data_IF_675473836341
#
_entry.id   IF_675473836341
#
_cell.length_a   1.000
_cell.length_b   1.000
_cell.length_c   1.000
_cell.angle_alpha   90.00
_cell.angle_beta   90.00
_cell.angle_gamma   90.00
#
_symmetry.space_group_name_H-M   'P 1'
#
loop_
_entity.id
_entity.type
_entity.pdbx_description
1 polymer ?
#
# COMPACT_ATOMS: atom_id res chain seq x y z
N UNK A 1 -12.97 14.42 11.30
CA UNK A 1 -12.29 12.93 10.93
C UNK A 1 -12.18 12.06 12.05
N UNK A 2 -11.19 11.86 13.02
CA UNK A 2 -11.07 11.34 13.90
C UNK A 2 -12.06 10.31 14.44
N UNK A 3 -13.00 11.12 14.62
CA UNK A 3 -14.33 9.98 15.60
C UNK A 3 -14.98 9.63 14.90
N UNK A 4 -15.14 9.59 13.30
CA UNK A 4 -16.03 9.06 12.40
C UNK A 4 -14.66 8.11 11.68
N UNK A 5 -13.45 8.28 11.78
CA UNK A 5 -12.50 6.84 11.22
C UNK A 5 -12.71 6.15 12.26
N UNK A 6 -12.78 6.25 13.55
CA UNK A 6 -13.06 4.91 14.59
C UNK A 6 -14.04 4.26 14.80
N UNK A 7 -15.37 5.01 14.34
CA UNK A 7 -16.83 4.57 14.51
C UNK A 7 -16.56 3.81 12.99
N UNK A 8 -16.26 3.94 11.89
CA UNK A 8 -15.59 3.11 10.97
C UNK A 8 -14.82 1.83 11.10
N UNK A 9 -13.69 1.78 12.11
CA UNK A 9 -12.86 1.19 12.42
C UNK A 9 -13.50 0.00 13.12
N UNK A 10 -14.16 0.47 14.19
CA UNK A 10 -15.20 -0.42 14.88
C UNK A 10 -16.02 -1.02 13.90
N UNK A 11 -16.67 -0.79 13.16
CA UNK A 11 -18.13 -1.22 11.77
C UNK A 11 -17.15 -2.11 11.46
N UNK A 12 -16.09 -1.87 10.34
CA UNK A 12 -15.35 -2.83 9.93
C UNK A 12 -14.85 -3.87 10.56
N UNK A 13 -14.74 -3.58 12.16
CA UNK A 13 -13.41 -5.05 12.82
C UNK A 13 -14.19 -5.71 13.01
N UNK A 14 -16.01 -5.25 13.41
CA UNK A 14 -16.96 -6.09 13.41
C UNK A 14 -17.45 -7.25 12.50
N UNK A 15 -16.88 -7.06 11.26
CA UNK A 15 -16.84 -7.84 9.84
C UNK A 15 -15.73 -8.66 9.91
N UNK A 16 -14.73 -8.59 10.82
CA UNK A 16 -13.48 -9.12 10.61
C UNK A 16 -12.40 -8.64 9.93
N UNK A 17 -12.77 -7.14 9.25
CA UNK A 17 -11.74 -6.37 7.82
C UNK A 17 -11.26 -5.42 8.20
N UNK A 18 -10.31 -5.19 7.44
CA UNK A 18 -9.33 -3.33 7.92
C UNK A 18 -10.17 -2.43 7.86
N UNK A 19 -10.37 -1.16 7.96
CA UNK A 19 -11.12 0.08 7.60
C UNK A 19 -10.86 0.30 5.76
N UNK A 20 -11.43 1.05 5.11
CA UNK A 20 -11.30 1.67 3.85
C UNK A 20 -9.90 2.32 3.86
N UNK A 21 -9.31 2.52 2.90
CA UNK A 21 -8.31 3.71 2.47
C UNK A 21 -8.99 4.60 3.21
N UNK A 22 -8.44 6.16 3.48
CA UNK A 22 -8.69 7.65 3.25
C UNK A 22 -8.86 8.37 1.87
N UNK A 23 -10.42 8.84 1.63
CA UNK A 23 -10.96 9.49 0.74
C UNK A 23 -9.68 10.68 0.87
N UNK A 24 -9.97 11.48 -0.26
CA UNK A 24 -9.07 13.01 -0.41
C UNK A 24 -9.50 14.17 0.68
N UNK A 25 -10.94 13.92 1.13
CA UNK A 25 -11.26 15.25 1.88
C UNK A 25 -10.93 14.52 3.50
N UNK A 26 -10.77 13.13 3.83
CA UNK A 26 -10.40 12.66 4.96
C UNK A 26 -9.14 12.61 5.14
N UNK A 27 -7.99 12.57 4.16
CA UNK A 27 -6.48 13.43 4.07
C UNK A 27 -6.24 14.69 3.96
N UNK A 28 -6.58 15.84 3.49
CA UNK A 28 -6.84 16.72 3.74
C UNK A 28 -7.06 17.12 5.29
N UNK A 29 -8.75 16.85 6.23
CA UNK A 29 -8.83 16.65 7.22
C UNK A 29 -7.79 16.44 8.23
N UNK A 30 -6.59 15.27 7.80
CA UNK A 30 -5.72 14.70 8.38
C UNK A 30 -4.43 15.48 8.63
N UNK A 31 -4.46 16.33 7.48
CA UNK A 31 -3.14 17.14 7.10
C UNK A 31 -3.74 18.47 7.92
N UNK A 32 -4.49 18.54 8.72
CA UNK A 32 -4.71 19.93 9.39
C UNK A 32 -4.79 19.44 10.49
N UNK A 33 -4.83 18.26 10.78
CA UNK A 33 -4.54 17.38 12.62
C UNK A 33 -3.15 17.63 12.67
N UNK A 34 -2.60 17.13 11.42
CA UNK A 34 -0.80 16.57 11.57
C UNK A 34 -0.44 18.07 12.11
N UNK A 35 -0.93 18.74 11.30
CA UNK A 35 -0.26 20.91 11.48
C UNK A 35 -0.71 21.11 12.61
N UNK A 36 -1.85 20.56 13.75
CA UNK A 36 -1.82 21.32 14.86
C UNK A 36 -2.40 19.62 15.57
N UNK A 37 -1.66 18.75 16.01
CA UNK A 37 -2.12 17.43 16.64
C UNK A 37 -2.63 17.74 17.56
N UNK A 38 -3.81 17.26 18.52
CA UNK A 38 -4.33 16.99 19.21
C UNK A 38 -3.50 15.76 20.00
N UNK A 39 -3.40 16.27 21.56
CA UNK A 39 -2.32 15.59 22.50
C UNK A 39 -2.69 14.33 22.59
N UNK A 40 -1.32 13.76 22.44
CA UNK A 40 -1.60 11.85 22.16
C UNK A 40 -1.97 11.21 20.70
N UNK A 41 -1.99 12.28 19.85
CA UNK A 41 -2.79 11.60 18.87
C UNK A 41 -1.64 11.67 17.82
N UNK A 42 -0.27 11.69 17.63
CA UNK A 42 1.07 12.25 17.02
C UNK A 42 1.06 10.63 16.31
N UNK A 43 1.15 9.79 17.17
CA UNK A 43 1.49 8.47 16.45
C UNK A 43 0.46 7.72 15.10
N UNK A 44 -0.47 8.47 16.28
CA UNK A 44 -1.81 7.63 15.29
C UNK A 44 -2.00 8.53 13.91
N UNK A 45 -1.95 9.80 14.21
CA UNK A 45 -1.93 10.99 12.80
C UNK A 45 -1.04 9.56 11.62
N UNK A 46 0.26 9.84 12.06
CA UNK A 46 1.56 9.54 11.54
C UNK A 46 0.75 8.26 10.77
N UNK A 47 0.65 7.43 11.54
CA UNK A 47 -0.44 5.97 10.87
C UNK A 47 -0.74 5.92 9.86
N UNK A 48 -1.81 6.63 10.47
CA UNK A 48 -2.83 7.13 9.25
C UNK A 48 -2.45 7.56 7.96
N UNK A 49 -1.52 8.57 7.69
CA UNK A 49 -1.01 9.26 6.78
C UNK A 49 0.15 8.30 5.85
N UNK A 50 0.57 7.53 6.70
CA UNK A 50 1.83 6.64 6.47
C UNK A 50 0.94 5.38 5.73
N UNK A 51 -0.08 4.72 6.23
CA UNK A 51 -0.78 3.24 5.71
C UNK A 51 -1.71 3.62 4.72
N UNK A 52 -2.57 4.85 4.99
CA UNK A 52 -3.89 4.61 5.30
C UNK A 52 -4.55 5.04 3.75
N UNK A 53 -3.51 5.63 2.79
CA UNK A 53 -3.74 6.68 2.05
C UNK A 53 -3.09 5.74 0.74
N UNK A 54 -4.07 6.09 -0.41
CA UNK A 54 -3.99 4.92 -1.43
C UNK A 54 -2.55 5.46 -2.39
N UNK A 55 -1.52 4.71 -2.98
CA UNK A 55 -0.84 5.39 -3.72
C UNK A 55 -0.73 6.23 -4.91
N UNK A 56 -0.20 6.20 -5.71
CA UNK A 56 -0.05 6.66 -7.37
C UNK A 56 -0.79 7.91 -7.59
N UNK A 57 -1.89 8.01 -8.51
CA UNK A 57 -2.71 8.86 -9.06
C UNK A 57 -3.80 8.65 -8.73
N UNK A 58 -4.42 8.66 -7.64
CA UNK A 58 -5.72 8.68 -6.41
C UNK A 58 -5.65 10.35 -6.42
N UNK A 59 -7.13 10.82 -5.97
CA UNK A 59 -7.09 11.95 -5.59
C UNK A 59 -6.22 12.11 -3.90
N UNK A 60 -6.74 10.83 -3.10
CA UNK A 60 -6.15 10.87 -1.57
C UNK A 60 -4.80 11.23 -1.60
N UNK A 61 -3.88 10.70 -3.19
CA UNK A 61 -2.49 10.52 -2.96
C UNK A 61 -1.89 11.93 -3.44
N UNK A 62 -2.75 12.61 -4.52
CA UNK A 62 -2.19 14.10 -4.85
C UNK A 62 -2.65 14.54 -3.66
N UNK A 63 -3.50 14.82 -2.60
CA UNK A 63 -3.30 15.47 -1.38
C UNK A 63 -2.09 15.65 -0.78
N UNK A 64 -2.02 14.18 -0.24
CA UNK A 64 -0.45 13.76 0.28
C UNK A 64 0.27 13.64 -0.21
N UNK A 65 0.37 13.81 -1.80
CA UNK A 65 1.91 14.18 -2.11
C UNK A 65 1.82 15.43 -2.42
N UNK A 66 1.25 16.57 -2.68
CA UNK A 66 1.22 17.86 -2.55
C UNK A 66 1.69 18.61 -1.03
N UNK A 67 1.32 18.05 -0.02
CA UNK A 67 1.61 18.57 1.58
C UNK A 67 2.95 17.76 1.29
N UNK A 68 3.29 16.45 1.33
CA UNK A 68 4.68 16.29 1.89
C UNK A 68 5.58 16.76 0.73
N UNK A 69 5.44 17.41 -0.23
CA UNK A 69 6.37 18.24 -1.29
C UNK A 69 6.30 19.63 -0.59
N UNK A 70 5.53 20.25 -0.13
CA UNK A 70 5.32 21.33 0.74
C UNK A 70 6.62 21.44 2.09
N UNK A 71 6.51 20.28 2.98
CA UNK A 71 7.01 20.05 3.93
C UNK A 71 8.83 19.84 3.53
N UNK A 72 9.16 19.13 1.98
CA UNK A 72 9.77 18.50 1.89
C UNK A 72 10.90 19.62 1.19
N UNK A 73 10.35 20.43 0.66
CA UNK A 73 10.91 21.59 0.28
C UNK A 73 11.30 22.81 1.07
N UNK A 74 10.42 23.10 2.31
CA UNK A 74 10.55 23.87 3.36
C UNK A 74 9.56 24.89 3.61
N UNK A 75 8.88 25.32 2.53
CA UNK A 75 7.91 25.88 2.37
C UNK A 75 6.77 26.15 3.56
N UNK A 76 6.12 24.24 4.22
CA UNK A 76 5.50 25.04 5.36
C UNK A 76 6.24 24.13 6.46
N UNK A 77 5.85 24.81 7.31
CA UNK A 77 6.94 23.70 8.54
C UNK A 77 6.06 22.93 9.34
N UNK A 78 5.94 21.58 10.19
CA UNK A 78 5.24 21.03 10.49
C UNK A 78 5.99 20.27 11.59
N UNK A 79 5.75 20.40 13.10
CA UNK A 79 6.29 19.82 14.11
C UNK A 79 6.61 18.26 14.14
N UNK A 80 5.58 17.81 13.73
CA UNK A 80 5.49 16.06 13.63
C UNK A 80 5.97 15.59 12.03
N UNK A 81 6.75 16.09 11.57
CA UNK A 81 7.20 15.76 10.22
C UNK A 81 8.47 16.69 9.62
N UNK A 82 9.37 16.35 9.90
CA UNK A 82 10.78 17.02 9.44
C UNK A 82 10.66 16.60 7.50
N UNK A 83 11.25 17.86 7.22
CA UNK A 83 11.85 17.96 5.37
C UNK A 83 12.29 16.22 5.23
N UNK A 84 13.02 15.59 6.05
CA UNK A 84 13.54 14.47 5.30
C UNK A 84 12.44 13.28 5.68
N UNK A 85 11.98 13.36 6.83
CA UNK A 85 10.44 12.61 6.68
C UNK A 85 9.74 12.99 6.09
N UNK A 86 9.62 13.67 5.40
CA UNK A 86 8.41 14.16 4.03
C UNK A 86 8.65 13.83 2.71
N UNK A 87 10.49 13.70 2.76
CA UNK A 87 10.99 12.75 1.38
C UNK A 87 10.86 11.28 1.24
N UNK A 88 10.62 10.81 2.44
CA UNK A 88 10.91 9.75 2.42
C UNK A 88 9.66 9.44 2.33
N UNK A 89 8.73 9.57 2.50
CA UNK A 89 7.13 9.27 2.89
C UNK A 89 6.43 9.32 0.89
N UNK A 90 7.37 10.77 0.53
CA UNK A 90 6.97 10.63 -0.74
C UNK A 90 7.51 9.35 -1.39
N UNK A 91 8.72 8.70 -1.10
CA UNK A 91 9.45 7.81 -1.24
C UNK A 91 8.49 6.14 -1.47
N UNK A 92 7.40 6.41 -0.48
CA UNK A 92 6.39 5.06 -0.35
C UNK A 92 5.40 5.32 -0.90
N UNK A 93 5.10 6.34 -2.45
CA UNK A 93 3.74 6.15 -2.57
C UNK A 93 4.01 5.76 -4.34
N UNK A 94 4.67 4.83 -4.55
CA UNK A 94 4.95 4.01 -5.34
C UNK A 94 5.10 4.59 -7.08
N UNK A 95 4.31 5.36 -7.17
CA UNK A 95 4.63 6.34 -8.45
C UNK A 95 3.33 7.47 -8.87
N UNK A 96 3.47 8.33 -9.98
CA UNK A 96 2.28 9.15 -9.60
C UNK A 96 2.72 11.14 -9.27
N UNK A 97 2.25 11.58 -8.88
CA UNK A 97 2.33 12.61 -7.96
C UNK A 97 3.48 13.05 -7.09
N UNK A 98 4.20 11.92 -6.99
CA UNK A 98 5.88 12.03 -5.36
C UNK A 98 6.56 11.95 -6.50
N UNK A 99 6.80 12.04 -7.49
CA UNK A 99 7.96 11.56 -8.52
C UNK A 99 8.59 12.98 -8.80
N UNK A 100 7.80 13.97 -9.27
CA UNK A 100 8.39 14.85 -9.88
C UNK A 100 8.92 15.38 -8.21
N UNK A 101 8.76 15.91 -7.42
CA UNK A 101 9.05 16.68 -6.11
C UNK A 101 9.94 15.62 -5.65
N UNK A 102 10.60 14.46 -5.70
CA UNK A 102 11.75 13.70 -5.35
C UNK A 102 12.63 14.17 -6.54
N UNK A 103 12.08 14.39 -7.37
CA UNK A 103 13.62 14.55 -8.75
C UNK A 103 13.92 16.06 -7.96
N UNK A 104 13.10 17.08 -7.72
CA UNK A 104 13.42 18.57 -7.19
C UNK A 104 14.79 18.01 -6.21
N UNK A 105 14.45 17.59 -5.83
CA UNK A 105 14.76 17.23 -3.64
C UNK A 105 16.22 16.52 -4.37
N UNK A 106 16.48 16.18 -5.33
CA UNK A 106 17.76 15.93 -5.42
C UNK A 106 19.31 17.36 -5.63
N UNK A 107 18.53 18.14 -5.35
CA UNK A 107 19.42 19.23 -5.70
C UNK A 107 19.30 19.89 -4.01
N UNK A 108 18.39 19.86 -3.07
CA UNK A 108 18.43 20.25 -1.72
C UNK A 108 19.39 19.60 -0.99
N UNK A 109 20.93 19.66 -0.41
CA UNK A 109 21.74 19.38 0.38
C UNK A 109 21.30 18.15 1.13
N UNK A 110 20.30 19.17 2.28
CA UNK A 110 19.52 18.50 3.71
C UNK A 110 19.07 17.14 3.18
N UNK A 111 18.36 16.42 2.33
CA UNK A 111 17.44 15.84 1.45
C UNK A 111 17.77 14.56 0.15
N UNK A 112 18.54 15.65 -0.60
CA UNK A 112 19.22 15.26 -2.10
C UNK A 112 19.58 13.19 -1.57
N UNK A 113 20.00 13.37 -0.30
CA UNK A 113 20.25 11.33 -0.04
C UNK A 113 19.25 10.67 0.33
N UNK A 114 18.01 10.92 0.62
CA UNK A 114 16.84 10.62 0.80
C UNK A 114 15.90 10.44 -0.45
N UNK A 115 15.90 11.32 -0.99
CA UNK A 115 15.18 11.71 -2.24
C UNK A 115 16.18 10.54 -3.60
N UNK A 116 17.50 10.35 -3.64
CA UNK A 116 18.03 9.18 -4.21
C UNK A 116 17.75 8.09 -3.61
N UNK A 117 17.68 7.81 -2.43
CA UNK A 117 17.72 6.52 -2.14
C UNK A 117 15.65 5.81 -2.08
N UNK A 118 14.39 6.96 -2.45
CA UNK A 118 13.72 7.05 -2.63
C UNK A 118 13.36 6.50 -4.48
N UNK A 119 14.18 7.15 -5.21
CA UNK A 119 14.07 7.13 -6.38
C UNK A 119 14.47 6.04 -6.71
N UNK A 120 15.99 5.54 -6.27
CA UNK A 120 16.73 3.86 -6.75
C UNK A 120 15.95 2.83 -5.99
N UNK A 121 14.74 3.04 -5.92
CA UNK A 121 13.69 2.09 -5.98
C UNK A 121 11.98 2.08 -6.40
N UNK A 122 12.32 3.56 -7.24
CA UNK A 122 10.74 3.88 -7.98
C UNK A 122 11.16 3.41 -9.63
N UNK A 123 10.23 2.28 -9.41
CA UNK A 123 10.05 1.69 -11.27
C UNK A 123 9.21 2.42 -11.67
N UNK A 124 7.91 3.43 -11.18
CA UNK A 124 7.28 3.69 -12.11
C UNK A 124 7.57 5.13 -12.41
N UNK A 125 8.99 5.48 -13.21
CA UNK A 125 9.41 6.91 -13.53
C UNK A 125 9.14 7.27 -14.88
N UNK A 126 8.54 6.40 -15.79
CA UNK A 126 8.71 6.70 -17.32
C UNK A 126 8.89 7.53 -17.77
N UNK A 127 8.64 8.69 -18.43
CA UNK A 127 9.39 10.13 -18.84
C UNK A 127 10.11 10.31 -18.07
N UNK A 128 9.70 10.65 -16.45
CA UNK A 128 10.60 11.26 -15.39
C UNK A 128 11.99 11.02 -15.05
N UNK A 129 12.14 9.54 -15.93
CA UNK A 129 13.84 8.93 -16.38
C UNK A 129 14.45 10.14 -17.13
N UNK A 130 14.00 11.30 -17.57
CA UNK A 130 15.07 11.98 -18.91
C UNK A 130 15.62 13.27 -17.98
N UNK A 131 14.44 13.32 -16.78
CA UNK A 131 14.40 14.68 -15.64
C UNK A 131 15.67 14.22 -14.84
N UNK A 132 15.88 12.95 -14.29
CA UNK A 132 16.90 12.07 -13.74
C UNK A 132 18.36 12.26 -14.44
N UNK A 133 18.40 12.54 -15.90
CA UNK A 133 19.17 11.23 -16.70
C UNK A 133 19.83 12.87 -17.09
N UNK A 134 19.01 14.05 -17.15
CA UNK A 134 19.46 15.38 -17.44
C UNK A 134 19.93 15.40 -16.35
N UNK A 135 19.82 16.00 -14.84
CA UNK A 135 20.34 16.39 -13.69
C UNK A 135 21.47 15.67 -13.72
N UNK A 136 21.84 14.58 -13.51
CA UNK A 136 22.95 13.54 -13.70
C UNK A 136 24.07 13.93 -14.80
N UNK A 137 23.55 14.30 -16.01
CA UNK A 137 24.39 14.59 -16.93
C UNK A 137 24.79 15.80 -17.01
N UNK A 138 24.20 17.01 -16.20
CA UNK A 138 24.48 18.65 -15.66
C UNK A 138 25.07 18.84 -13.92
N UNK A 139 25.52 17.30 -13.48
CA UNK A 139 26.66 16.93 -12.83
C UNK A 139 25.95 17.12 -11.62
N UNK A 140 25.14 16.85 -11.41
CA UNK A 140 24.09 16.78 -9.96
C UNK A 140 24.95 14.99 -9.28
N UNK A 141 25.48 14.57 -7.92
CA UNK A 141 26.06 13.71 -8.04
C UNK A 141 24.99 12.65 -7.36
N UNK A 142 24.08 13.08 -6.59
CA UNK A 142 22.76 12.29 -6.35
C UNK A 142 22.29 11.62 -7.55
N UNK A 143 21.98 12.21 -8.61
CA UNK A 143 20.86 11.99 -10.15
C UNK A 143 22.36 10.73 -10.73
N UNK A 144 23.11 11.02 -10.54
CA UNK A 144 24.51 10.17 -11.10
C UNK A 144 24.34 8.78 -10.55
N UNK A 145 24.18 9.39 -8.70
CA UNK A 145 23.91 7.85 -7.85
C UNK A 145 22.50 6.99 -8.59
N UNK A 146 21.73 7.39 -8.48
CA UNK A 146 20.36 7.08 -8.82
C UNK A 146 20.59 6.31 -10.44
N UNK A 147 20.81 7.08 -11.64
CA UNK A 147 21.21 6.48 -12.80
C UNK A 147 21.86 5.02 -12.72
N UNK A 148 23.29 5.17 -11.53
CA UNK A 148 23.85 3.87 -11.65
C UNK A 148 23.19 2.90 -10.82
N UNK A 149 22.54 3.16 -10.41
CA UNK A 149 21.55 2.38 -8.93
C UNK A 149 20.26 1.14 -10.21
N UNK A 150 20.17 1.81 -10.92
CA UNK A 150 19.03 1.40 -11.91
C UNK A 150 19.91 0.83 -12.66
N UNK A 151 21.00 0.77 -13.49
CA UNK A 151 21.71 0.52 -14.22
C UNK A 151 22.50 -0.89 -13.76
N UNK A 152 22.62 -1.24 -12.72
CA UNK A 152 23.14 -1.96 -11.46
C UNK A 152 21.61 -3.42 -11.32
N UNK A 153 20.65 -2.83 -11.60
CA UNK A 153 19.29 -3.01 -11.35
C UNK A 153 19.20 -3.12 -9.54
N UNK A 154 19.63 -2.64 -8.84
CA UNK A 154 19.45 -2.28 -7.73
C UNK A 154 17.79 -2.50 -6.73
N UNK A 155 17.10 -2.50 -7.76
CA UNK A 155 15.71 -2.05 -6.96
C UNK A 155 15.49 -4.00 -7.60
N UNK A 156 15.93 -4.58 -8.67
CA UNK A 156 15.69 -6.09 -8.52
C UNK A 156 16.82 -6.59 -7.25
N UNK A 157 18.11 -6.30 -7.08
CA UNK A 157 19.03 -7.29 -6.93
C UNK A 157 19.10 -7.13 -5.65
N UNK A 158 18.12 -6.23 -4.11
CA UNK A 158 18.47 -6.00 -3.19
C UNK A 158 16.88 -6.68 -2.76
N UNK A 159 16.42 -7.18 -3.57
CA UNK A 159 14.94 -7.91 -2.72
C UNK A 159 15.42 -9.49 -2.53
N UNK A 160 14.68 -9.76 -1.97
CA UNK A 160 15.33 -11.50 -1.26
C UNK A 160 14.65 -12.24 -2.63
N UNK A 161 15.31 -13.12 -2.93
CA UNK A 161 15.66 -14.34 -4.13
C UNK A 161 14.32 -15.09 -3.60
N UNK A 162 13.89 -15.88 -4.61
CA UNK A 162 12.60 -16.79 -4.19
C UNK A 162 13.64 -18.19 -4.03
N UNK A 163 13.02 -18.68 -2.02
CA UNK A 163 13.27 -19.38 -1.43
C UNK A 163 13.36 -20.82 -2.63
N UNK A 164 14.43 -21.25 -2.43
CA UNK A 164 14.72 -22.96 -2.96
C UNK A 164 13.86 -24.19 -2.76
N UNK A 165 12.73 -23.63 -1.22
CA UNK A 165 11.66 -24.55 -0.93
C UNK A 165 11.04 -23.47 -0.19
N UNK A 166 9.67 -23.76 -0.44
CA UNK A 166 8.66 -23.38 0.56
C UNK A 166 7.82 -24.59 1.18
N UNK A 167 7.74 -24.18 2.41
CA UNK A 167 6.95 -25.38 2.83
C UNK A 167 5.21 -24.74 3.05
N UNK A 168 4.50 -24.90 2.90
CA UNK A 168 2.77 -24.56 2.70
C UNK A 168 2.16 -25.49 3.59
N UNK A 169 1.26 -24.71 3.57
CA UNK A 169 -0.32 -25.74 4.48
C UNK A 169 -1.13 -25.60 3.53
N UNK A 170 -1.92 -26.94 2.45
CA UNK A 170 -3.12 -27.09 2.03
C UNK A 170 -4.06 -26.99 1.95
N UNK A 171 -4.48 -25.46 1.67
CA UNK A 171 -6.18 -25.44 1.40
C UNK A 171 -6.85 -26.20 0.18
N UNK A 172 -7.17 -27.29 0.03
CA UNK A 172 -7.73 -28.02 -1.01
C UNK A 172 -9.18 -27.73 -1.05
N UNK A 173 -9.34 -27.29 -2.59
CA UNK A 173 -10.96 -27.12 -2.94
C UNK A 173 -11.15 -28.18 -4.09
N UNK A 174 -12.00 -29.50 -3.74
CA UNK A 174 -11.83 -30.18 -5.00
C UNK A 174 -12.97 -30.69 -5.94
N UNK A 175 -13.24 -30.73 -6.96
CA UNK A 175 -13.46 -30.06 -7.94
C UNK A 175 -12.94 -29.71 -8.96
N UNK A 176 -13.30 -28.57 -9.49
CA UNK A 176 -13.46 -27.23 -10.67
C UNK A 176 -13.58 -26.26 -9.91
N UNK A 177 -12.73 -25.09 -9.78
CA UNK A 177 -12.98 -23.80 -9.40
C UNK A 177 -13.00 -22.84 -10.49
N UNK A 178 -14.01 -22.53 -10.52
CA UNK A 178 -14.65 -21.40 -11.44
C UNK A 178 -14.26 -20.01 -10.60
N UNK A 179 -14.16 -18.90 -11.29
CA UNK A 179 -13.67 -17.88 -10.75
C UNK A 179 -14.86 -17.16 -10.08
N UNK A 180 -16.14 -17.45 -10.62
CA UNK A 180 -17.44 -17.00 -10.41
C UNK A 180 -17.18 -17.50 -8.51
N UNK A 181 -17.17 -18.89 -8.25
CA UNK A 181 -16.74 -19.71 -7.09
C UNK A 181 -15.63 -18.01 -5.90
N UNK A 182 -14.97 -17.70 -6.65
CA UNK A 182 -13.92 -17.03 -5.48
C UNK A 182 -14.45 -15.21 -5.59
N UNK A 183 -15.09 -14.91 -6.48
CA UNK A 183 -15.58 -13.84 -6.97
C UNK A 183 -17.19 -13.61 -7.53
N UNK A 184 -18.16 -14.23 -6.49
CA UNK A 184 -19.34 -14.61 -7.11
C UNK A 184 -20.37 -12.97 -7.94
N UNK A 185 -20.67 -12.94 -9.24
CA UNK A 185 -21.51 -12.28 -10.14
C UNK A 185 -22.47 -11.39 -9.24
N UNK A 186 -23.29 -11.95 -8.19
CA UNK A 186 -24.11 -11.38 -7.32
C UNK A 186 -23.12 -9.92 -6.51
N UNK A 187 -21.89 -10.19 -5.93
CA UNK A 187 -21.27 -9.71 -4.40
C UNK A 187 -20.16 -8.30 -5.85
N UNK A 188 -20.41 -8.56 -7.25
CA UNK A 188 -19.91 -7.41 -8.17
C UNK A 188 -19.13 -6.38 -8.23
N UNK A 189 -20.70 -5.41 -6.90
CA UNK A 189 -20.35 -4.19 -6.50
C UNK A 189 -19.51 -4.07 -5.31
N UNK A 190 -19.49 -5.18 -4.81
CA UNK A 190 -18.38 -4.94 -3.82
C UNK A 190 -16.43 -5.18 -4.12
N UNK A 191 -16.32 -5.40 -5.04
CA UNK A 191 -14.95 -5.99 -5.37
C UNK A 191 -13.91 -4.64 -5.68
N UNK A 192 -14.55 -3.12 -6.18
CA UNK A 192 -12.78 -2.16 -5.61
C UNK A 192 -12.84 -2.47 -4.05
N UNK A 193 -13.53 -2.94 -3.23
CA UNK A 193 -13.54 -2.89 -1.79
C UNK A 193 -12.53 -4.27 -1.30
N UNK A 194 -11.48 -4.86 -1.70
CA UNK A 194 -11.00 -6.03 -1.49
C UNK A 194 -10.67 -7.10 -0.34
N UNK A 195 -11.02 -6.12 0.87
CA UNK A 195 -11.73 -6.71 2.40
C UNK A 195 -12.59 -7.49 2.13
N UNK A 196 -13.57 -6.24 1.77
CA UNK A 196 -14.93 -6.99 1.84
C UNK A 196 -15.39 -7.89 0.98
N UNK A 197 -15.04 -7.69 -0.67
CA UNK A 197 -15.13 -8.55 -1.53
C UNK A 197 -14.77 -10.17 -0.97
N UNK A 198 -13.87 -10.12 -0.49
CA UNK A 198 -12.93 -11.42 0.07
C UNK A 198 -13.96 -12.13 0.93
N UNK A 199 -14.87 -11.74 1.85
CA UNK A 199 -15.85 -12.08 2.46
C UNK A 199 -17.28 -13.17 1.97
N UNK A 200 -16.91 -12.52 0.35
CA UNK A 200 -17.64 -13.75 -0.41
C UNK A 200 -17.41 -14.98 -0.73
N UNK A 201 -15.77 -14.95 -1.03
CA UNK A 201 -14.98 -16.11 -1.49
C UNK A 201 -15.59 -17.44 -1.20
N UNK A 202 -15.68 -18.27 -2.07
CA UNK A 202 -15.96 -19.72 -1.51
C UNK A 202 -17.09 -19.81 -0.37
N UNK A 203 -18.52 -18.84 -0.68
CA UNK A 203 -19.64 -18.82 0.11
C UNK A 203 -20.85 -19.60 0.09
N UNK A 204 -20.82 -20.04 -1.24
CA UNK A 204 -21.46 -21.02 -1.52
C UNK A 204 -20.87 -22.86 -1.14
N UNK A 205 -21.96 -23.04 -0.27
CA UNK A 205 -21.41 -24.71 0.24
C UNK A 205 -21.03 -25.79 -1.09
N UNK A 206 -20.08 -26.38 -0.87
CA UNK A 206 -19.73 -27.35 -1.65
C UNK A 206 -19.72 -28.33 -1.32
N UNK A 207 -20.14 -29.68 -1.50
CA UNK A 207 -20.56 -30.61 -0.55
C UNK A 207 -19.16 -31.86 -0.43
N UNK A 208 -18.39 -31.54 -1.31
CA UNK A 208 -16.94 -32.71 -1.21
C UNK A 208 -15.77 -31.88 -0.41
N UNK A 209 -16.37 -30.25 -0.22
CA UNK A 209 -14.80 -29.48 0.59
C UNK A 209 -15.10 -29.84 1.99
N UNK A 210 -13.70 -29.91 2.56
CA UNK A 210 -13.56 -29.73 3.64
C UNK A 210 -14.04 -28.31 4.73
N UNK A 211 -13.76 -27.62 3.98
CA UNK A 211 -14.85 -26.11 4.94
C UNK A 211 -16.09 -26.44 4.46
N UNK A 212 -16.51 -25.32 5.14
CA UNK A 212 -18.37 -24.86 4.81
C UNK A 212 -18.09 -22.75 5.10
N UNK A 213 -18.72 -22.11 4.40
CA UNK A 213 -19.06 -21.18 4.55
C UNK A 213 -19.25 -21.21 6.33
N UNK A 214 -18.94 -19.69 6.86
CA UNK A 214 -19.53 -19.39 7.60
C UNK A 214 -21.11 -18.72 7.66
N UNK A 215 -21.67 -18.14 6.43
CA UNK A 215 -22.82 -18.11 6.33
C UNK A 215 -23.24 -18.32 4.43
N UNK A 216 -23.80 -19.70 4.82
CA UNK A 216 -24.32 -20.26 3.19
C UNK A 216 -24.90 -18.80 2.23
N UNK A 217 -24.04 -19.02 0.78
CA UNK A 217 -25.14 -17.33 0.35
C UNK A 217 -23.98 -16.33 0.95
N UNK A 218 -23.48 -16.08 1.75
CA UNK A 218 -23.13 -14.61 2.29
C UNK A 218 -21.43 -14.79 2.29
N UNK A 219 -21.15 -15.81 3.33
CA UNK A 219 -19.83 -15.57 3.78
C UNK A 219 -19.03 -16.52 3.86
N UNK A 220 -18.50 -16.43 3.11
CA UNK A 220 -16.95 -17.90 2.25
C UNK A 220 -15.99 -18.28 4.08
N UNK A 221 -15.35 -19.42 3.80
CA UNK A 221 -14.63 -20.25 4.90
C UNK A 221 -13.96 -19.31 5.69
N UNK A 222 -13.70 -18.09 6.10
CA UNK A 222 -12.55 -17.11 6.59
C UNK A 222 -11.97 -17.61 7.72
N UNK A 223 -12.54 -18.59 8.60
CA UNK A 223 -11.82 -18.94 9.86
C UNK A 223 -11.15 -20.24 10.21
N UNK A 224 -11.77 -21.01 8.69
CA UNK A 224 -10.63 -22.31 8.16
C UNK A 224 -10.04 -22.13 7.61
N UNK A 225 -9.54 -20.77 6.60
CA UNK A 225 -8.55 -20.57 6.14
C UNK A 225 -7.57 -19.95 7.30
N UNK A 226 -8.19 -19.08 8.41
CA UNK A 226 -7.03 -18.59 9.30
C UNK A 226 -6.83 -19.46 10.20
N UNK A 227 -7.51 -20.66 10.35
CA UNK A 227 -7.12 -21.76 11.28
C UNK A 227 -6.10 -22.82 10.38
N UNK A 228 -5.77 -22.98 9.44
CA UNK A 228 -4.59 -22.97 8.04
C UNK A 228 -3.36 -22.12 8.17
N UNK A 229 -3.62 -20.92 8.21
CA UNK A 229 -2.50 -20.01 8.62
C UNK A 229 -1.94 -20.12 9.96
N UNK A 230 -2.79 -20.22 11.24
CA UNK A 230 -1.86 -20.87 12.29
C UNK A 230 -1.49 -22.21 12.57
N UNK A 231 -1.33 -22.71 11.17
CA UNK A 231 -0.25 -24.05 11.37
C UNK A 231 1.42 -23.46 11.14
N UNK A 232 1.54 -22.12 10.76
CA UNK A 232 2.77 -22.05 10.95
C UNK A 232 3.19 -21.49 9.15
N UNK A 233 3.04 -22.13 8.42
CA UNK A 233 3.04 -21.75 7.03
C UNK A 233 2.18 -21.39 6.29
N UNK A 234 3.23 -20.90 4.67
CA UNK A 234 1.89 -20.17 3.89
C UNK A 234 1.28 -21.10 3.53
N UNK A 235 -0.32 -20.52 3.34
CA UNK A 235 -1.53 -21.45 2.93
C UNK A 235 -1.45 -20.90 1.56
N UNK A 236 -1.39 -22.59 0.77
CA UNK A 236 -1.54 -22.48 -0.51
C UNK A 236 -3.26 -23.16 -1.19
N UNK A 237 -3.62 -22.25 -2.13
CA UNK A 237 -4.85 -22.77 -2.84
C UNK A 237 -4.63 -24.16 -3.63
N UNK A 238 -5.43 -24.99 -3.51
CA UNK A 238 -5.16 -26.19 -4.61
C UNK A 238 -6.52 -27.01 -5.07
N UNK A 239 -6.44 -26.70 -6.05
CA UNK A 239 -7.44 -27.12 -7.05
C UNK A 239 -7.12 -28.64 -7.79
N UNK A 240 -8.42 -29.29 -8.47
CA UNK A 240 -8.19 -30.06 -9.14
C UNK A 240 -8.20 -29.27 -10.46
N UNK A 241 -9.16 -28.74 -10.90
CA UNK A 241 -8.89 -27.50 -11.77
C UNK A 241 -9.45 -25.78 -11.32
N UNK A 242 -8.04 -25.23 -11.43
CA UNK A 242 -8.47 -23.86 -11.05
C UNK A 242 -8.40 -23.16 -12.40
#
# INVERSE_FOLDING_TARGET
>A
MLKAYRDHVAERAALGIPPLPLEAKQVAELIELIKNPPAGEDAFLLDLLTHRVPPGVDDAAKVKASFLAAVAHGDIQVSLISKSKATELLGTMVGGYNVHPLIELLDDAEVAGVAADALKKTLLMFDFFNDVASKAKAGNAKAQEVMQSWANAEWFTSRPEVDKKITVTVFKVPGETNTDDLSPAPDAWSRPDIPLHYLAMLKNTRPDAAFKPEEDGKRGPMQFIDDLKKKGHLVAYVGDVV
#
